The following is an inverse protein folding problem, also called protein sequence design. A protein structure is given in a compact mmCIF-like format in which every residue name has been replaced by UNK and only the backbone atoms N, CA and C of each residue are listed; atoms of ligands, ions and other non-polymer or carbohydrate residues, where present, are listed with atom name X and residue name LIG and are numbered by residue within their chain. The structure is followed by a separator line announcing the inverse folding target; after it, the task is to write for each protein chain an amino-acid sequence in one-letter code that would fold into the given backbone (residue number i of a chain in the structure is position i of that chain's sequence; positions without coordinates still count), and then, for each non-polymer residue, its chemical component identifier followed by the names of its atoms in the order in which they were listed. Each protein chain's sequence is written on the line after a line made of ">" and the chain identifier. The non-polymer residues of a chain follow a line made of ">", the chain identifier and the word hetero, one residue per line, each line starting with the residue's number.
data_IF_161041440137
#
_entry.id   IF_161041440137
#
_cell.length_a   1.000
_cell.length_b   1.000
_cell.length_c   1.000
_cell.angle_alpha   90.00
_cell.angle_beta   90.00
_cell.angle_gamma   90.00
#
_symmetry.space_group_name_H-M   'P 1'
#
loop_
_entity.id
_entity.type
_entity.pdbx_description
1 polymer ?
#
# COMPACT_ATOMS: atom_id res chain seq x y z
N UNK A 1 -12.40 -15.49 -9.31
CA UNK A 1 -13.23 -14.14 -9.65
C UNK A 1 -12.93 -13.52 -10.80
N UNK A 2 -12.70 -13.31 -11.66
CA UNK A 2 -12.31 -12.93 -12.63
C UNK A 2 -12.49 -13.45 -13.92
N UNK A 3 -14.15 -13.38 -13.98
CA UNK A 3 -14.67 -14.34 -15.43
C UNK A 3 -15.62 -13.06 -15.41
N UNK A 4 -16.55 -13.39 -16.66
CA UNK A 4 -17.32 -12.16 -16.97
C UNK A 4 -18.31 -11.74 -15.66
N UNK A 5 -18.78 -13.00 -15.34
CA UNK A 5 -20.04 -13.36 -14.39
C UNK A 5 -19.85 -12.40 -12.89
N UNK A 6 -18.68 -12.88 -12.65
CA UNK A 6 -17.59 -12.35 -11.45
C UNK A 6 -17.15 -10.78 -11.70
N UNK A 7 -16.50 -10.55 -12.40
CA UNK A 7 -16.46 -8.75 -12.92
C UNK A 7 -17.70 -8.16 -12.84
N UNK A 8 -18.74 -8.32 -13.41
CA UNK A 8 -19.96 -7.52 -13.56
C UNK A 8 -20.91 -7.99 -11.75
N UNK A 9 -20.60 -9.09 -11.56
CA UNK A 9 -21.49 -9.11 -9.96
C UNK A 9 -20.16 -8.66 -8.66
N UNK A 10 -19.07 -8.37 -9.10
CA UNK A 10 -17.86 -7.82 -7.98
C UNK A 10 -17.97 -6.24 -8.21
N UNK A 11 -18.47 -5.72 -9.80
CA UNK A 11 -18.55 -4.04 -9.28
C UNK A 11 -19.72 -3.81 -9.23
N UNK A 12 -21.17 -4.59 -8.62
CA UNK A 12 -22.16 -4.51 -8.49
C UNK A 12 -22.34 -3.38 -6.61
N UNK A 13 -22.86 -2.38 -6.79
CA UNK A 13 -22.72 -1.79 -5.75
C UNK A 13 -23.50 -2.71 -4.37
N UNK A 14 -24.74 -2.96 -4.58
CA UNK A 14 -25.80 -3.77 -3.73
C UNK A 14 -24.55 -5.01 -3.15
N UNK A 15 -24.04 -5.51 -3.89
CA UNK A 15 -22.78 -7.01 -4.01
C UNK A 15 -22.13 -6.25 -2.85
N UNK A 16 -21.24 -5.23 -3.56
CA UNK A 16 -20.34 -4.68 -2.40
C UNK A 16 -20.71 -4.27 -0.96
N UNK A 17 -21.97 -3.65 -0.58
CA UNK A 17 -22.15 -3.45 0.27
C UNK A 17 -22.68 -4.32 1.19
N UNK A 18 -22.80 -5.56 0.82
CA UNK A 18 -23.10 -6.70 1.61
C UNK A 18 -21.90 -7.36 2.22
N UNK A 19 -20.59 -7.28 1.37
CA UNK A 19 -19.41 -7.52 1.08
C UNK A 19 -18.91 -6.92 2.42
N UNK A 20 -19.37 -5.80 2.58
CA UNK A 20 -18.97 -4.57 3.63
C UNK A 20 -19.36 -5.25 4.69
N UNK A 21 -21.03 -5.59 5.23
CA UNK A 21 -21.28 -6.16 6.00
C UNK A 21 -20.28 -7.24 6.80
N UNK A 22 -20.40 -8.30 5.70
CA UNK A 22 -19.40 -9.82 6.25
C UNK A 22 -18.45 -9.47 6.83
N UNK A 23 -17.42 -8.43 6.01
CA UNK A 23 -16.22 -8.03 6.40
C UNK A 23 -15.87 -6.87 7.42
N UNK A 24 -16.94 -6.01 8.09
CA UNK A 24 -16.98 -5.22 9.31
C UNK A 24 -17.41 -6.20 10.18
N UNK A 25 -18.03 -7.66 10.36
CA UNK A 25 -18.47 -8.80 11.31
C UNK A 25 -17.17 -9.31 11.39
N UNK A 26 -16.38 -9.77 10.59
CA UNK A 26 -15.15 -10.22 10.72
C UNK A 26 -14.10 -9.84 11.16
N UNK A 27 -13.88 -8.15 10.74
CA UNK A 27 -12.95 -7.18 11.66
C UNK A 27 -12.96 -7.46 12.90
N UNK A 28 -14.38 -7.20 13.45
CA UNK A 28 -15.03 -7.73 14.64
C UNK A 28 -14.23 -8.81 15.23
N UNK A 29 -14.53 -9.70 14.85
CA UNK A 29 -13.67 -11.16 15.44
C UNK A 29 -12.30 -11.03 15.38
N UNK A 30 -11.09 -10.44 14.54
CA UNK A 30 -10.36 -10.34 13.96
C UNK A 30 -9.37 -9.46 15.13
N UNK A 31 -9.82 -8.00 15.54
CA UNK A 31 -9.84 -7.62 16.95
C UNK A 31 -10.03 -8.00 18.46
N UNK A 32 -10.68 -8.94 18.36
CA UNK A 32 -10.83 -10.13 19.72
C UNK A 32 -9.87 -11.17 20.00
N UNK A 33 -10.06 -11.43 21.48
CA UNK A 33 -9.18 -12.39 21.81
C UNK A 33 -9.10 -13.65 20.87
N UNK A 34 -10.36 -14.17 20.73
CA UNK A 34 -10.90 -15.53 20.05
C UNK A 34 -10.05 -15.51 18.89
N UNK A 35 -9.61 -14.50 17.75
CA UNK A 35 -8.91 -14.56 16.80
C UNK A 35 -7.57 -15.07 16.93
N UNK A 36 -6.96 -15.24 18.47
CA UNK A 36 -5.76 -15.43 18.39
C UNK A 36 -5.64 -17.01 18.21
N UNK A 37 -6.27 -18.02 18.09
CA UNK A 37 -6.50 -19.56 17.80
C UNK A 37 -5.02 -20.05 16.57
N UNK A 38 -5.34 -18.65 15.86
CA UNK A 38 -4.28 -18.95 14.68
C UNK A 38 -2.87 -18.51 14.68
N UNK A 39 -2.59 -17.92 16.29
CA UNK A 39 -1.71 -17.45 16.66
C UNK A 39 -0.37 -18.35 17.36
N UNK A 40 0.08 -19.90 16.30
CA UNK A 40 0.38 -20.49 17.15
C UNK A 40 1.49 -21.52 16.51
N UNK A 41 2.08 -22.45 16.95
CA UNK A 41 3.42 -23.02 16.49
C UNK A 41 2.93 -24.20 15.43
N UNK A 42 1.75 -24.71 15.81
CA UNK A 42 0.95 -26.45 15.18
C UNK A 42 0.74 -25.81 13.76
N UNK A 43 0.61 -26.93 12.77
CA UNK A 43 0.45 -26.77 11.49
C UNK A 43 -0.17 -26.02 10.96
N UNK A 44 0.26 -25.17 9.89
CA UNK A 44 -0.86 -23.81 9.54
C UNK A 44 -1.19 -22.26 10.53
N UNK A 45 0.04 -22.53 11.67
CA UNK A 45 -0.40 -21.31 12.84
C UNK A 45 0.70 -20.41 12.19
N UNK A 46 0.29 -19.47 12.34
CA UNK A 46 1.74 -18.02 11.81
C UNK A 46 3.08 -18.28 13.07
N UNK A 47 3.36 -18.74 13.88
CA UNK A 47 4.51 -19.01 14.20
C UNK A 47 4.88 -20.61 14.28
N UNK A 48 4.46 -21.48 13.28
CA UNK A 48 4.81 -22.69 12.98
C UNK A 48 6.00 -22.46 12.08
N UNK A 49 6.95 -23.28 11.99
CA UNK A 49 8.58 -23.68 11.09
C UNK A 49 8.29 -23.08 10.42
N UNK A 50 7.22 -23.27 9.46
CA UNK A 50 7.16 -23.19 7.52
C UNK A 50 6.74 -21.42 7.49
N UNK A 51 5.98 -21.15 8.72
CA UNK A 51 5.61 -19.58 8.25
C UNK A 51 6.72 -18.52 9.27
N UNK A 52 7.47 -19.26 10.28
CA UNK A 52 8.96 -18.42 10.51
C UNK A 52 9.95 -18.45 9.48
N UNK A 53 10.37 -19.92 8.76
CA UNK A 53 11.00 -19.53 8.02
C UNK A 53 10.43 -18.86 6.61
N UNK A 54 9.65 -18.37 6.26
CA UNK A 54 9.01 -17.29 5.36
C UNK A 54 9.88 -15.95 5.45
N UNK A 55 10.15 -15.33 4.44
CA UNK A 55 10.72 -14.43 4.21
C UNK A 55 10.17 -12.71 4.83
N UNK A 56 9.32 -13.00 5.26
CA UNK A 56 8.42 -11.98 5.96
C UNK A 56 8.16 -11.77 7.71
N UNK A 57 8.96 -13.57 7.78
CA UNK A 57 8.33 -13.53 9.63
C UNK A 57 10.11 -14.34 10.18
N UNK A 58 11.24 -14.74 9.14
CA UNK A 58 12.20 -14.93 9.81
C UNK A 58 13.11 -13.95 10.49
N UNK A 59 13.12 -12.67 10.51
CA UNK A 59 13.14 -12.19 11.04
C UNK A 59 11.94 -11.23 12.42
N UNK A 60 11.18 -11.46 12.74
CA UNK A 60 9.86 -11.35 13.45
C UNK A 60 10.07 -11.11 14.66
N UNK A 61 11.04 -12.34 15.62
CA UNK A 61 11.13 -12.08 16.71
C UNK A 61 12.12 -10.49 16.76
N UNK A 62 13.27 -10.28 16.11
CA UNK A 62 14.45 -9.18 16.10
C UNK A 62 13.32 -7.97 15.57
N UNK A 63 12.66 -7.78 14.74
CA UNK A 63 11.57 -6.95 14.29
C UNK A 63 10.20 -6.36 14.66
N UNK A 64 9.82 -7.27 15.39
CA UNK A 64 8.39 -7.46 15.63
C UNK A 64 8.31 -7.57 17.26
N UNK A 65 9.47 -8.38 18.15
CA UNK A 65 9.30 -9.06 19.44
C UNK A 65 8.13 -10.07 19.48
N UNK A 66 8.19 -10.76 18.39
CA UNK A 66 7.64 -12.28 18.14
C UNK A 66 7.84 -12.58 19.29
N UNK A 67 7.83 -13.30 20.59
CA UNK A 67 7.69 -14.39 21.43
C UNK A 67 6.77 -15.40 21.56
N UNK A 68 7.41 -16.72 21.11
CA UNK A 68 6.90 -17.82 20.69
C UNK A 68 6.88 -18.93 21.70
N UNK A 69 6.67 -18.22 23.24
CA UNK A 69 6.73 -18.72 24.77
C UNK A 69 5.38 -18.19 25.56
N UNK A 70 5.24 -17.24 24.76
CA UNK A 70 4.32 -16.91 25.05
C UNK A 70 2.57 -17.03 24.43
N UNK A 71 1.50 -16.72 25.24
CA UNK A 71 0.26 -16.90 24.65
C UNK A 71 0.23 -15.87 23.37
N UNK A 72 -0.20 -16.63 22.42
CA UNK A 72 -0.31 -15.74 20.80
C UNK A 72 0.85 -15.12 20.41
N UNK A 73 1.96 -15.51 21.14
CA UNK A 73 3.32 -14.53 20.50
C UNK A 73 3.53 -13.60 21.38
N UNK A 74 2.85 -13.19 22.56
CA UNK A 74 2.50 -11.86 22.89
C UNK A 74 1.36 -11.08 22.44
N UNK A 75 0.75 -11.28 21.42
CA UNK A 75 -0.36 -10.62 20.58
C UNK A 75 -1.93 -10.65 21.20
N UNK A 76 -2.61 -9.49 21.19
CA UNK A 76 -3.94 -9.36 21.88
C UNK A 76 -4.84 -9.92 21.08
N UNK A 77 -4.90 -9.79 20.15
CA UNK A 77 -5.53 -10.41 18.84
C UNK A 77 -4.70 -10.95 17.26
N UNK A 78 -5.12 -11.46 16.20
CA UNK A 78 -4.83 -11.65 15.19
C UNK A 78 -4.68 -10.12 14.50
N UNK A 79 -5.83 -9.32 14.82
CA UNK A 79 -5.22 -7.95 13.86
C UNK A 79 -4.27 -7.17 14.52
N UNK A 80 -4.16 -7.22 16.10
CA UNK A 80 -2.96 -6.87 17.11
C UNK A 80 -1.91 -7.38 15.89
N UNK A 81 -1.37 -8.51 15.80
CA UNK A 81 -0.42 -9.35 15.27
C UNK A 81 -0.19 -8.61 13.77
N UNK A 82 -1.12 -8.40 12.76
CA UNK A 82 -0.89 -8.25 11.39
C UNK A 82 -0.43 -6.83 11.73
N UNK A 83 -1.17 -5.96 12.55
CA UNK A 83 -0.86 -4.85 12.55
C UNK A 83 0.55 -4.11 13.56
N UNK A 84 1.27 -5.00 13.65
CA UNK A 84 2.21 -5.25 14.39
C UNK A 84 2.97 -4.08 14.14
N UNK A 85 3.83 -3.48 15.04
CA UNK A 85 5.40 -2.54 14.87
C UNK A 85 6.33 -2.70 15.02
N UNK A 86 6.63 -2.15 14.44
CA UNK A 86 8.62 -2.32 14.65
C UNK A 86 9.08 -2.16 16.06
N UNK A 87 9.84 -2.81 16.72
CA UNK A 87 10.63 -2.69 17.77
C UNK A 87 11.65 -1.45 17.57
N UNK A 88 11.62 -0.35 18.26
CA UNK A 88 11.85 0.65 17.99
C UNK A 88 13.41 1.48 17.52
N UNK A 89 14.57 0.40 17.68
CA UNK A 89 15.62 0.65 16.72
C UNK A 89 15.56 0.01 15.29
N UNK A 90 14.57 -0.89 14.89
CA UNK A 90 14.19 -1.82 13.74
C UNK A 90 14.58 -0.70 12.11
N UNK A 91 13.52 0.38 12.23
CA UNK A 91 13.70 0.96 11.05
C UNK A 91 13.83 2.05 11.08
N UNK A 92 14.62 3.20 11.42
CA UNK A 92 15.07 4.59 11.81
C UNK A 92 14.60 5.13 10.51
N UNK A 93 14.28 6.64 10.60
CA UNK A 93 14.24 7.20 9.23
C UNK A 93 15.61 7.76 9.04
N UNK A 94 15.87 7.32 7.31
CA UNK A 94 16.99 7.23 6.43
C UNK A 94 16.66 9.61 6.28
N UNK A 95 18.46 9.43 6.79
CA UNK A 95 18.36 11.01 6.76
C UNK A 95 17.60 11.83 7.45
N UNK A 96 16.73 11.75 8.93
CA UNK A 96 15.76 12.93 8.84
C UNK A 96 15.80 14.26 9.26
N UNK A 97 17.21 14.59 8.74
CA UNK A 97 17.51 15.95 8.89
C UNK A 97 17.46 16.36 7.17
N UNK A 98 18.02 15.82 6.14
CA UNK A 98 18.17 15.94 5.10
C UNK A 98 16.60 15.89 4.42
N UNK A 99 16.71 17.16 3.33
CA UNK A 99 16.15 17.35 2.38
C UNK A 99 16.50 18.08 1.71
N UNK A 100 17.61 17.81 0.95
CA UNK A 100 18.20 17.78 -0.01
C UNK A 100 18.53 17.36 -1.28
N UNK A 101 19.25 17.29 -2.45
CA UNK A 101 19.60 16.58 -3.68
C UNK A 101 20.37 16.64 -5.13
N UNK A 102 20.48 15.74 -5.33
CA UNK A 102 21.35 15.56 -6.36
C UNK A 102 21.27 14.09 -7.14
N UNK A 103 21.34 13.55 -8.53
CA UNK A 103 21.41 14.73 -9.85
C UNK A 103 21.01 13.79 -10.85
N UNK A 104 20.77 14.34 -11.87
CA UNK A 104 20.74 13.75 -13.68
C UNK A 104 19.49 13.12 -14.25
N UNK A 105 18.89 12.68 -14.42
CA UNK A 105 17.92 12.28 -15.78
C UNK A 105 17.37 13.18 -16.74
N UNK A 106 16.71 12.65 -17.96
CA UNK A 106 16.52 13.71 -18.38
C UNK A 106 15.06 13.71 -19.22
N UNK A 107 14.86 14.60 -20.54
CA UNK A 107 13.97 15.84 -20.61
C UNK A 107 12.65 14.26 -21.44
N UNK A 108 12.95 12.91 -21.39
CA UNK A 108 12.35 12.25 -22.22
C UNK A 108 12.38 10.60 -22.07
N UNK A 109 11.57 10.59 -21.07
CA UNK A 109 11.46 8.67 -20.45
C UNK A 109 10.14 8.12 -20.51
N UNK A 110 10.20 7.25 -20.83
CA UNK A 110 8.72 6.32 -20.44
C UNK A 110 8.40 5.21 -19.05
N UNK A 111 7.54 5.84 -18.20
CA UNK A 111 7.40 5.15 -16.75
C UNK A 111 6.61 3.98 -16.93
N UNK A 112 6.96 2.91 -17.03
CA UNK A 112 6.30 1.74 -17.04
C UNK A 112 5.93 0.74 -15.72
N UNK A 113 5.09 0.71 -14.91
CA UNK A 113 4.90 -0.42 -14.20
C UNK A 113 3.80 -1.41 -14.23
N UNK A 114 4.23 -2.29 -14.79
CA UNK A 114 3.06 -3.32 -14.57
C UNK A 114 2.22 -3.36 -16.11
N UNK A 115 2.78 -2.52 -17.21
CA UNK A 115 2.26 -2.87 -18.40
C UNK A 115 0.57 -2.15 -18.38
N UNK A 116 -0.21 -1.36 -17.26
CA UNK A 116 -1.48 -0.87 -17.29
C UNK A 116 -1.15 0.05 -16.95
N UNK A 117 -2.52 0.96 -17.51
CA UNK A 117 -2.59 2.49 -17.72
C UNK A 117 -3.65 2.79 -16.35
N UNK A 118 -3.22 3.91 -15.52
CA UNK A 118 -3.81 4.16 -14.21
C UNK A 118 -4.54 5.55 -14.94
N UNK A 119 -5.62 5.51 -14.05
CA UNK A 119 -6.60 6.38 -14.29
C UNK A 119 -6.50 7.64 -13.37
N UNK A 120 -5.73 8.52 -13.09
CA UNK A 120 -5.76 9.36 -12.03
C UNK A 120 -7.06 10.23 -11.26
N UNK A 121 -7.99 10.06 -12.30
CA UNK A 121 -9.40 10.49 -11.95
C UNK A 121 -10.24 9.80 -11.30
N UNK A 122 -10.25 8.33 -11.64
CA UNK A 122 -10.86 7.53 -10.24
C UNK A 122 -9.99 7.22 -9.55
N UNK A 123 -8.60 7.25 -9.54
CA UNK A 123 -7.95 6.78 -8.48
C UNK A 123 -8.08 8.05 -7.05
N UNK A 124 -8.54 9.41 -7.98
CA UNK A 124 -8.58 10.05 -6.98
C UNK A 124 -10.55 10.32 -6.94
N UNK A 125 -10.99 9.86 -7.10
CA UNK A 125 -12.16 9.71 -6.91
C UNK A 125 -13.06 10.84 -7.50
N UNK A 126 -12.58 11.53 -8.64
CA UNK A 126 -12.55 12.68 -9.53
C UNK A 126 -12.71 13.94 -8.74
N UNK A 127 -12.14 13.52 -7.61
CA UNK A 127 -11.29 15.30 -6.75
C UNK A 127 -10.79 15.94 -8.36
N UNK A 128 -11.20 17.52 -8.65
CA UNK A 128 -10.60 18.24 -9.45
C UNK A 128 -9.16 18.65 -9.32
N UNK A 129 -8.26 17.93 -8.30
CA UNK A 129 -6.92 18.38 -7.89
C UNK A 129 -6.25 17.24 -8.74
N UNK A 130 -7.08 16.31 -9.24
CA UNK A 130 -6.55 15.12 -10.32
C UNK A 130 -5.66 15.66 -11.24
N UNK A 131 -6.41 16.44 -12.34
CA UNK A 131 -5.54 17.43 -13.40
C UNK A 131 -4.09 17.73 -12.72
N UNK A 132 -3.98 18.64 -11.72
CA UNK A 132 -2.52 18.84 -11.10
C UNK A 132 -1.76 18.14 -10.77
N UNK A 133 -1.60 16.72 -11.27
CA UNK A 133 -0.80 15.49 -11.11
C UNK A 133 -1.07 14.26 -12.41
N UNK A 134 -1.67 15.26 -13.83
CA UNK A 134 -1.32 14.96 -14.52
C UNK A 134 -0.37 14.74 -15.80
N UNK A 135 -0.01 13.13 -15.89
CA UNK A 135 0.95 13.29 -17.07
C UNK A 135 2.58 12.91 -16.20
N UNK A 136 2.25 12.44 -14.86
CA UNK A 136 3.64 12.53 -13.94
C UNK A 136 3.64 11.23 -13.42
N UNK A 137 4.98 10.87 -12.24
CA UNK A 137 5.17 9.71 -11.88
C UNK A 137 4.73 9.65 -10.74
N UNK A 138 4.01 8.66 -10.82
CA UNK A 138 3.14 7.28 -9.38
C UNK A 138 4.09 6.80 -9.20
N UNK A 139 4.39 6.56 -8.36
CA UNK A 139 5.02 5.43 -7.21
C UNK A 139 4.40 4.41 -6.72
N UNK A 140 4.03 2.67 -6.92
CA UNK A 140 3.40 2.32 -5.96
C UNK A 140 3.86 1.02 -6.25
N UNK A 141 3.90 0.37 -4.67
CA UNK A 141 4.43 -0.82 -3.79
C UNK A 141 3.17 -1.68 -3.17
N UNK A 142 3.27 -2.78 -3.38
CA UNK A 142 2.80 -3.77 -2.64
C UNK A 142 3.29 -4.31 -1.83
N UNK A 143 2.21 -4.64 -0.92
CA UNK A 143 2.06 -5.06 0.51
C UNK A 143 1.39 -6.33 0.82
N UNK A 144 2.36 -7.91 0.56
CA UNK A 144 2.15 -9.46 1.01
C UNK A 144 1.58 -8.69 2.20
N UNK A 145 0.49 -9.75 2.81
CA UNK A 145 -0.22 -10.15 3.99
C UNK A 145 1.20 -10.69 5.02
N UNK A 146 2.17 -10.90 4.92
CA UNK A 146 3.27 -10.70 5.83
C UNK A 146 4.06 -9.66 6.02
N UNK A 147 3.67 -8.17 5.14
CA UNK A 147 4.44 -7.73 5.48
C UNK A 147 4.54 -6.61 6.84
N UNK A 148 4.99 -5.36 6.75
CA UNK A 148 4.50 -4.43 7.83
C UNK A 148 3.30 -3.51 7.12
N UNK A 149 2.01 -3.85 7.14
CA UNK A 149 0.80 -2.93 7.00
C UNK A 149 0.57 -1.45 7.55
N UNK A 150 1.56 -0.55 8.58
CA UNK A 150 1.17 0.42 8.43
C UNK A 150 2.38 1.18 7.79
N UNK A 151 1.06 2.62 7.69
CA UNK A 151 1.97 3.46 6.47
C UNK A 151 2.56 4.98 7.22
N UNK A 152 3.39 5.63 6.76
CA UNK A 152 4.13 6.40 7.28
C UNK A 152 4.12 7.81 5.99
N UNK A 153 3.94 9.14 6.67
CA UNK A 153 4.34 10.25 6.12
C UNK A 153 5.67 10.01 4.88
N UNK A 154 5.50 10.40 3.93
CA UNK A 154 7.10 10.15 3.24
C UNK A 154 8.14 11.45 3.05
N UNK A 155 7.21 12.51 3.57
CA UNK A 155 8.05 13.49 3.99
C UNK A 155 7.07 14.51 5.31
N UNK A 156 8.09 15.65 5.48
CA UNK A 156 7.64 16.76 6.32
C UNK A 156 6.78 17.13 6.34
N UNK A 157 5.47 17.76 6.53
CA UNK A 157 4.56 18.73 6.16
C UNK A 157 3.21 18.74 6.94
N UNK A 158 2.19 18.85 6.57
CA UNK A 158 0.73 18.93 6.88
C UNK A 158 -0.24 17.95 5.93
N UNK A 159 -1.54 17.59 6.66
CA UNK A 159 -2.45 16.91 5.65
C UNK A 159 -3.49 18.30 5.33
N UNK A 160 -3.65 18.53 4.43
CA UNK A 160 -4.51 19.70 3.52
C UNK A 160 -5.93 19.58 3.81
N UNK A 161 -6.85 18.40 3.74
CA UNK A 161 -7.95 18.08 4.26
C UNK A 161 -8.17 16.94 4.81
N UNK A 162 -9.28 16.80 5.24
CA UNK A 162 -9.50 15.38 6.35
C UNK A 162 -9.92 14.38 4.94
N UNK A 163 -8.72 13.04 5.14
CA UNK A 163 -8.61 11.76 4.94
C UNK A 163 -10.06 11.09 4.03
N UNK A 164 -10.10 11.20 3.26
CA UNK A 164 -10.95 10.60 1.83
C UNK A 164 -10.98 9.47 1.96
N UNK A 165 -11.93 8.52 2.72
CA UNK A 165 -12.32 7.18 2.51
C UNK A 165 -13.55 6.91 1.09
N UNK A 166 -13.02 6.40 0.02
CA UNK A 166 -13.46 6.26 -0.76
C UNK A 166 -13.86 4.41 -0.71
N UNK A 167 -15.43 3.93 -0.30
CA UNK A 167 -15.64 2.74 -0.46
C UNK A 167 -16.15 2.53 -1.93
N UNK A 168 -15.71 1.22 -2.47
CA UNK A 168 -16.05 0.75 -3.65
C UNK A 168 -16.38 -0.93 -3.86
N UNK A 169 -15.04 -1.23 -4.64
CA UNK A 169 -15.14 -2.74 -4.30
C UNK A 169 -14.31 -3.47 -3.34
N UNK A 170 -14.33 -4.91 -3.13
CA UNK A 170 -13.81 -6.00 -2.57
C UNK A 170 -12.66 -7.19 -3.30
N UNK A 171 -13.72 -7.58 -4.19
CA UNK A 171 -13.53 -8.61 -4.78
C UNK A 171 -13.12 -8.70 -6.19
N UNK A 172 -13.65 -7.80 -7.29
CA UNK A 172 -13.17 -7.10 -8.40
C UNK A 172 -11.97 -7.33 -8.72
N UNK A 173 -12.07 -8.09 -9.85
CA UNK A 173 -10.91 -8.66 -10.65
C UNK A 173 -10.65 -7.90 -12.81
N UNK A 174 -10.02 -7.66 -13.41
CA UNK A 174 -10.12 -7.12 -14.22
C UNK A 174 -9.81 -8.42 -15.35
N UNK A 175 -10.70 -8.56 -16.71
CA UNK A 175 -10.87 -9.28 -17.53
C UNK A 175 -9.58 -9.76 -18.38
N UNK A 176 -9.02 -9.05 -18.31
CA UNK A 176 -7.75 -8.94 -19.22
C UNK A 176 -6.58 -9.50 -18.15
N UNK A 177 -6.45 -9.36 -17.03
CA UNK A 177 -5.76 -10.50 -15.94
C UNK A 177 -6.12 -11.39 -15.07
N UNK A 178 -7.80 -11.29 -15.19
CA UNK A 178 -8.43 -13.17 -14.56
C UNK A 178 -8.42 -13.94 -15.70
N UNK A 179 -9.03 -14.85 -15.47
CA UNK A 179 -9.88 -15.62 -16.32
C UNK A 179 -10.03 -15.06 -17.77
N UNK A 180 -9.14 -15.14 -18.53
CA UNK A 180 -9.51 -15.27 -20.19
C UNK A 180 -10.51 -16.80 -20.48
N UNK A 181 -11.57 -16.48 -20.64
CA UNK A 181 -12.48 -17.58 -20.18
C UNK A 181 -12.48 -19.30 -21.46
N UNK A 182 -11.37 -18.72 -22.72
CA UNK A 182 -11.15 -19.53 -24.05
C UNK A 182 -9.87 -19.86 -23.98
N UNK A 183 -8.90 -19.07 -23.50
CA UNK A 183 -7.28 -19.31 -23.62
C UNK A 183 -6.52 -19.32 -22.89
N UNK A 184 -7.11 -19.21 -21.36
CA UNK A 184 -5.56 -18.94 -20.13
C UNK A 184 -5.51 -20.39 -19.77
N UNK A 185 -4.10 -20.63 -18.90
CA UNK A 185 -3.57 -22.05 -18.19
C UNK A 185 -5.26 -22.05 -17.44
N UNK A 186 -5.48 -22.81 -17.06
CA UNK A 186 -6.31 -23.63 -16.17
C UNK A 186 -6.17 -23.21 -14.50
N UNK A 187 -5.13 -22.75 -14.44
CA UNK A 187 -4.22 -22.41 -12.55
C UNK A 187 -5.08 -21.39 -12.10
N UNK A 188 -5.56 -21.59 -11.20
CA UNK A 188 -6.67 -20.39 -10.69
C UNK A 188 -5.64 -18.96 -9.95
N UNK A 189 -5.65 -18.16 -10.35
CA UNK A 189 -5.06 -16.97 -9.86
C UNK A 189 -4.31 -16.63 -8.81
N UNK A 190 -2.50 -16.96 -8.95
CA UNK A 190 -1.85 -16.77 -8.45
C UNK A 190 -0.89 -15.61 -7.52
N UNK A 191 -2.20 -14.63 -8.85
CA UNK A 191 -1.63 -12.85 -7.93
C UNK A 191 -2.14 -12.17 -8.94
N UNK A 192 -3.24 -12.62 -9.95
CA UNK A 192 -4.17 -11.13 -10.41
C UNK A 192 -4.34 -9.88 -10.13
N UNK A 193 -3.83 -9.86 -8.22
CA UNK A 193 -4.32 -8.66 -7.94
C UNK A 193 -2.59 -8.32 -8.11
N UNK A 194 -1.81 -8.56 -7.40
CA UNK A 194 -0.71 -8.02 -7.66
C UNK A 194 -0.01 -7.78 -9.11
N UNK A 195 -0.47 -8.43 -10.35
CA UNK A 195 -1.06 -7.82 -11.83
C UNK A 195 -2.13 -7.28 -12.38
N UNK A 196 -2.99 -6.67 -11.42
CA UNK A 196 -4.05 -5.62 -11.61
C UNK A 196 -3.99 -4.18 -11.11
N UNK A 197 -2.88 -4.25 -10.08
CA UNK A 197 -2.28 -3.14 -9.76
C UNK A 197 -2.93 -1.25 -10.29
N UNK A 198 -2.94 -1.68 -11.73
CA UNK A 198 -3.62 -0.20 -12.24
C UNK A 198 -5.42 -0.38 -12.08
N UNK A 199 -5.83 -1.37 -11.95
CA UNK A 199 -7.02 -1.38 -11.94
C UNK A 199 -7.67 -1.07 -10.89
N UNK A 200 -6.62 -1.99 -9.62
CA UNK A 200 -7.29 -2.13 -8.45
C UNK A 200 -7.40 -0.58 -7.35
N UNK A 201 -6.17 -0.03 -8.05
CA UNK A 201 -6.19 1.08 -7.62
C UNK A 201 -7.53 2.32 -7.92
N UNK A 202 -7.51 2.25 -9.15
CA UNK A 202 -9.19 2.91 -9.27
C UNK A 202 -10.68 2.19 -8.87
N UNK A 203 -10.74 0.76 -8.86
CA UNK A 203 -12.09 0.27 -8.47
C UNK A 203 -11.72 -0.38 -7.02
N UNK A 204 -11.03 -0.58 -6.33
CA UNK A 204 -11.08 -0.86 -4.71
C UNK A 204 -11.11 0.32 -4.20
N UNK A 205 -11.76 -0.13 -2.84
CA UNK A 205 -12.07 0.39 -1.36
C UNK A 205 -10.49 1.48 -1.31
N UNK A 206 -10.27 2.65 -0.57
CA UNK A 206 -9.13 3.36 -1.01
C UNK A 206 -9.09 4.16 0.03
N UNK A 207 -8.37 4.71 0.61
CA UNK A 207 -7.84 6.09 1.17
C UNK A 207 -7.31 7.36 0.55
N UNK A 208 -7.95 8.52 0.08
CA UNK A 208 -6.89 9.77 -0.27
C UNK A 208 -6.55 10.81 0.42
N UNK A 209 -5.28 10.80 0.47
CA UNK A 209 -4.77 12.16 1.75
C UNK A 209 -4.00 12.74 0.67
N UNK A 210 -4.21 14.43 0.72
CA UNK A 210 -3.29 14.74 0.07
C UNK A 210 -2.14 15.40 0.96
N UNK A 211 -1.27 15.61 0.72
CA UNK A 211 -0.20 16.46 1.97
C UNK A 211 0.46 17.58 1.14
N UNK A 212 1.02 18.84 1.94
CA UNK A 212 1.04 19.60 1.15
C UNK A 212 2.95 19.60 2.11
N UNK A 213 4.03 19.18 1.67
CA UNK A 213 5.09 19.24 2.33
C UNK A 213 5.85 19.93 2.31
N UNK A 214 6.27 20.47 3.10
CA UNK A 214 7.67 21.67 3.76
C UNK A 214 8.38 21.98 2.35
N UNK A 215 8.62 21.07 2.31
CA UNK A 215 9.65 21.04 0.70
C UNK A 215 9.37 21.58 -0.48
N UNK A 216 9.52 22.73 -0.79
CA UNK A 216 8.76 23.61 -1.98
C UNK A 216 8.70 22.82 -2.84
N UNK A 217 9.69 22.50 -3.90
CA UNK A 217 10.02 21.18 -4.76
C UNK A 217 9.66 19.77 -4.56
N UNK A 218 8.46 19.82 -3.82
CA UNK A 218 7.34 19.01 -3.77
C UNK A 218 5.91 19.78 -3.80
N UNK A 219 5.95 20.29 -2.69
CA UNK A 219 5.14 20.75 -2.33
C UNK A 219 3.47 20.02 -2.15
N UNK A 220 2.32 20.20 -2.58
CA UNK A 220 1.16 19.71 -2.53
C UNK A 220 1.43 17.83 -3.34
N UNK A 221 1.11 16.68 -2.78
CA UNK A 221 1.83 15.78 -2.93
C UNK A 221 0.25 14.63 -2.81
N UNK A 222 -0.14 13.68 -3.44
CA UNK A 222 -1.21 12.27 -3.32
C UNK A 222 -0.90 11.45 -2.71
N UNK A 223 -0.99 10.93 -1.22
CA UNK A 223 -0.74 9.68 -1.28
C UNK A 223 -2.20 8.58 -0.84
N UNK A 224 -2.48 7.43 -1.71
CA UNK A 224 -3.51 7.01 -2.57
C UNK A 224 -3.02 5.23 -1.87
N UNK A 225 -3.65 5.12 -0.66
CA UNK A 225 -4.10 3.76 0.10
C UNK A 225 -4.70 2.71 -0.19
N UNK A 226 -4.84 1.62 -0.83
CA UNK A 226 -5.14 0.85 -1.57
C UNK A 226 -6.01 -0.46 -1.20
N UNK A 227 -6.75 -0.59 -0.44
CA UNK A 227 -6.99 -2.07 0.18
C UNK A 227 -6.92 -3.05 -1.58
N UNK A 228 -6.51 -4.58 -1.45
CA UNK A 228 -6.97 -5.79 -2.18
C UNK A 228 -7.52 -6.51 -1.57
N UNK A 229 -8.47 -7.19 -2.37
CA UNK A 229 -9.38 -8.38 -2.41
C UNK A 229 -10.25 -8.48 -0.35
N UNK A 230 -9.57 -8.83 0.34
CA UNK A 230 -9.89 -8.90 1.59
C UNK A 230 -9.74 -7.56 2.70
N UNK A 231 -7.89 -7.03 2.01
CA UNK A 231 -8.33 -5.67 2.62
C UNK A 231 -9.65 -4.46 2.14
N UNK A 232 -9.75 -4.10 2.84
CA UNK A 232 -10.72 -2.32 2.43
C UNK A 232 -10.79 -1.57 3.82
N UNK A 233 -10.48 -2.33 4.79
CA UNK A 233 -10.19 -1.46 6.21
C UNK A 233 -8.93 -0.73 6.17
N UNK A 234 -9.11 0.49 6.50
CA UNK A 234 -8.14 1.42 5.70
C UNK A 234 -8.26 2.64 7.27
N UNK A 235 -7.41 2.57 8.18
CA UNK A 235 -7.32 3.64 9.40
C UNK A 235 -6.45 4.46 9.17
N UNK A 236 -6.75 6.25 9.36
CA UNK A 236 -6.12 7.27 9.50
C UNK A 236 -6.24 7.54 11.05
N UNK A 237 -5.00 7.01 11.46
CA UNK A 237 -5.32 7.51 12.78
C UNK A 237 -4.37 8.87 13.25
N UNK A 238 -3.72 9.96 12.21
CA UNK A 238 -3.47 11.06 12.63
C UNK A 238 -4.58 11.97 12.23
N UNK A 239 -4.21 13.00 13.40
CA UNK A 239 -5.50 13.57 13.19
C UNK A 239 -5.59 14.81 12.39
N UNK A 240 -6.31 15.48 11.08
CA UNK A 240 -6.38 16.35 10.00
C UNK A 240 -5.31 18.14 10.77
N UNK A 241 -5.08 18.40 10.03
CA UNK A 241 -4.36 19.80 10.42
C UNK A 241 -3.29 19.40 11.30
N UNK A 242 -2.63 18.10 11.97
CA UNK A 242 -1.27 18.01 12.56
C UNK A 242 -0.60 18.47 11.44
N UNK A 243 0.49 19.56 11.77
CA UNK A 243 2.06 19.31 11.38
C UNK A 243 2.46 17.85 11.28
N UNK A 244 3.57 17.10 10.86
CA UNK A 244 4.17 16.05 10.69
C UNK A 244 5.33 16.55 10.54
N UNK A 245 6.57 15.07 10.91
CA UNK A 245 7.96 14.82 10.36
C UNK A 245 8.11 13.82 9.16
N UNK A 246 8.52 13.74 8.75
CA UNK A 246 9.10 12.32 7.69
C UNK A 246 9.31 11.35 8.78
N UNK A 247 8.24 10.21 8.49
CA UNK A 247 8.42 8.75 9.00
C UNK A 247 7.68 8.92 10.58
N UNK A 248 6.65 9.54 10.32
CA UNK A 248 5.65 9.46 11.17
C UNK A 248 4.52 8.46 11.02
N UNK A 249 3.82 7.92 11.77
CA UNK A 249 2.87 7.09 11.64
C UNK A 249 1.31 7.84 10.70
N UNK A 250 0.84 7.70 9.95
CA UNK A 250 -0.19 8.37 9.27
C UNK A 250 -1.46 7.21 9.17
N UNK A 251 -0.97 5.93 9.57
CA UNK A 251 -2.18 4.87 9.64
C UNK A 251 -2.11 3.35 9.26
N UNK A 252 -2.84 2.48 9.40
CA UNK A 252 -2.54 1.05 8.87
C UNK A 252 -3.63 0.45 8.27
N UNK A 253 -3.31 -0.41 7.34
CA UNK A 253 -4.44 -1.35 7.02
C UNK A 253 -4.77 -2.78 7.96
N UNK A 254 -5.87 -3.11 7.91
CA UNK A 254 -6.43 -4.67 8.25
C UNK A 254 -6.35 -5.33 7.40
N UNK A 255 -6.21 -6.73 7.90
CA UNK A 255 -6.61 -8.13 6.96
C UNK A 255 -6.24 -7.87 5.75
N UNK A 256 -5.20 -8.22 5.20
CA UNK A 256 -4.99 -9.07 3.91
C UNK A 256 -4.19 -8.43 3.44
N UNK A 257 -4.33 -8.47 2.00
CA UNK A 257 -3.26 -7.53 0.82
C UNK A 257 -3.76 -6.24 0.58
N UNK A 258 -2.53 -5.07 0.63
CA UNK A 258 -3.05 -3.85 0.37
C UNK A 258 -1.47 -3.54 -0.47
N UNK A 259 -1.88 -1.79 -1.42
CA UNK A 259 -1.15 -1.25 -1.72
C UNK A 259 -0.87 0.05 -1.90
N UNK A 260 -0.37 1.07 -2.45
CA UNK A 260 -0.36 2.14 -2.16
C UNK A 260 0.74 2.93 -3.12
N UNK A 261 -0.18 4.16 -3.49
CA UNK A 261 0.03 5.06 -4.50
C UNK A 261 0.99 6.26 -3.82
N UNK A 262 2.20 6.86 -4.32
CA UNK A 262 2.44 8.46 -4.74
C UNK A 262 2.38 8.73 -5.40
N UNK A 263 1.40 10.18 -5.39
CA UNK A 263 1.32 11.06 -7.07
C UNK A 263 1.85 12.50 -6.62
N UNK A 264 2.68 13.17 -7.64
CA UNK A 264 3.39 14.26 -7.62
C UNK A 264 3.08 15.31 -8.81
N UNK A 265 3.30 16.54 -8.10
CA UNK A 265 2.87 17.34 -9.64
C UNK A 265 3.61 17.55 -10.28
N UNK A 266 3.47 18.26 -11.55
CA UNK A 266 4.40 18.84 -12.53
C UNK A 266 5.66 19.60 -12.04
N UNK A 267 6.87 19.32 -12.27
CA UNK A 267 7.50 20.14 -11.59
C UNK A 267 8.55 18.96 -10.88
N UNK A 268 7.69 18.34 -9.67
CA UNK A 268 8.56 17.56 -9.29
C UNK A 268 9.43 16.45 -10.11
N UNK A 269 10.50 16.52 -9.97
CA UNK A 269 11.32 15.82 -10.74
C UNK A 269 12.21 14.91 -9.04
N UNK A 270 11.78 13.42 -10.11
CA UNK A 270 12.57 12.51 -8.80
C UNK A 270 13.35 11.28 -9.31
N UNK A 271 14.52 11.14 -8.65
CA UNK A 271 15.82 10.40 -8.29
C UNK A 271 15.34 9.40 -7.55
N UNK A 272 14.87 8.32 -8.11
CA UNK A 272 14.89 6.75 -7.04
C UNK A 272 16.07 6.68 -6.33
N UNK A 273 16.49 5.97 -5.51
CA UNK A 273 17.48 5.17 -4.93
C UNK A 273 17.36 3.75 -5.66
N UNK A 274 16.86 3.59 -6.31
CA UNK A 274 16.55 1.92 -6.64
C UNK A 274 17.86 1.11 -7.39
N UNK A 275 18.91 0.32 -7.15
CA UNK A 275 19.49 -0.52 -8.09
C UNK A 275 19.24 -0.36 -9.41
N UNK A 276 19.99 -0.23 -10.47
CA UNK A 276 19.46 -0.19 -12.02
C UNK A 276 18.62 -0.83 -12.88
N UNK A 277 18.32 -2.29 -12.15
CA UNK A 277 17.61 -3.58 -12.61
C UNK A 277 16.06 -3.06 -12.84
N UNK A 278 16.13 -2.01 -11.97
CA UNK A 278 14.51 -1.75 -11.23
C UNK A 278 14.06 -0.30 -11.79
N UNK A 279 12.90 -0.89 -12.89
CA UNK A 279 12.07 -1.96 -12.07
C UNK A 279 10.90 -2.42 -13.10
N UNK A 280 10.14 -3.23 -12.59
CA UNK A 280 9.91 -4.57 -13.13
C UNK A 280 8.44 -5.18 -12.53
N UNK A 281 7.45 -6.05 -13.71
CA UNK A 281 6.26 -6.69 -12.86
C UNK A 281 7.41 -7.88 -11.89
N UNK A 282 8.34 -8.52 -12.06
CA UNK A 282 9.09 -9.70 -11.83
C UNK A 282 9.52 -9.10 -10.39
N UNK A 283 9.82 -7.89 -9.93
CA UNK A 283 10.96 -7.49 -8.97
C UNK A 283 10.52 -7.96 -7.92
N UNK A 284 11.25 -9.09 -7.07
CA UNK A 284 10.22 -9.18 -5.49
C UNK A 284 11.12 -8.61 -4.70
N UNK A 285 12.07 -7.70 -4.75
CA UNK A 285 13.13 -6.72 -4.06
C UNK A 285 12.36 -6.01 -2.50
N UNK A 286 12.23 -6.56 -1.68
CA UNK A 286 11.43 -5.56 -0.30
C UNK A 286 12.56 -4.50 -0.21
N UNK A 287 11.49 -3.24 -0.46
CA UNK A 287 11.78 -2.07 0.01
C UNK A 287 12.05 -1.81 1.61
N UNK A 288 12.73 -1.60 2.12
CA UNK A 288 12.72 -1.21 3.65
C UNK A 288 11.75 -0.14 4.28
N UNK A 289 10.76 -0.57 5.21
CA UNK A 289 10.04 1.02 5.83
C UNK A 289 10.97 2.05 6.50
N UNK A 290 10.90 3.14 6.22
CA UNK A 290 11.69 4.49 6.50
C UNK A 290 12.58 4.69 5.83
N UNK A 291 13.31 3.40 4.67
CA UNK A 291 14.53 3.87 3.94
C UNK A 291 14.28 4.91 2.76
N UNK A 292 15.28 5.91 2.55
CA UNK A 292 15.39 6.85 1.59
C UNK A 292 15.15 5.85 -0.19
N UNK A 293 13.54 6.10 -0.51
CA UNK A 293 13.36 5.78 -1.66
C UNK A 293 13.50 6.54 -2.45
N UNK A 294 13.28 7.99 -2.70
CA UNK A 294 13.77 8.60 -3.89
C UNK A 294 14.18 9.99 -3.10
N UNK A 295 14.83 10.93 -4.32
CA UNK A 295 15.15 12.58 -3.77
C UNK A 295 14.51 13.24 -4.62
N UNK A 296 14.10 14.34 -4.65
CA UNK A 296 13.17 15.35 -5.25
C UNK A 296 14.43 16.40 -5.82
N UNK A 297 14.50 16.19 -7.21
CA UNK A 297 15.24 17.38 -7.57
C UNK A 297 14.72 18.43 -8.75
N UNK A 298 15.57 20.08 -7.79
CA UNK A 298 15.18 21.02 -7.98
C UNK A 298 14.77 21.38 -9.44
N UNK A 299 14.13 22.12 -10.12
CA UNK A 299 14.24 22.43 -11.50
C UNK A 299 15.28 23.49 -12.09
N UNK A 300 15.92 22.83 -13.11
CA UNK A 300 17.09 23.49 -13.69
C UNK A 300 16.55 24.86 -14.19
N UNK A 301 16.73 25.77 -14.25
CA UNK A 301 16.87 27.21 -14.49
C UNK A 301 17.36 27.29 -15.54
N UNK A 302 17.11 27.21 -16.66
CA UNK A 302 17.58 27.47 -18.12
C UNK A 302 17.16 29.08 -18.48
N UNK A 303 18.31 30.03 -18.41
CA UNK A 303 18.22 31.32 -18.88
C UNK A 303 18.48 31.06 -19.95
#
# INVERSE_FOLDING_TARGET
>A
MGSKVGFAAFLNPEVNQQFQKMLTAWAGFLVSDKSTGTLNSGQGGWFSQTALNSPHMVDSAESFGVDITKPAGRFTSWDNFFTREFLPHRRPVASPDDLSIIRNVKLHDTFWLKDQNYSLAHMLDNDPRAEQFAGRTVYQAFLSAGSYHRFHVPVSGHIVDPPAIVARTYYSKPLLTGFSPNSGPADPDPGADEASQGYISAVATRAVVFIEADNKDIGLMAMILVGMAQVSSIEITMPPQKNFVKGEQLGMFHFGGSTHCLCFRPGVILQFKFPDDIPGPNNTIQWPVSSALATVVAPTTTA
#
